data_IF_738628871030
#
_entry.id   IF_738628871030
#
_cell.length_a   1.000
_cell.length_b   1.000
_cell.length_c   1.000
_cell.angle_alpha   90.00
_cell.angle_beta   90.00
_cell.angle_gamma   90.00
#
_symmetry.space_group_name_H-M   'P 1'
#
loop_
_entity.id
_entity.type
_entity.pdbx_description
1 polymer ?
#
# COMPACT_ATOMS: atom_id res chain seq x y z
N UNK A 1 -18.40 -2.19 -2.68
CA UNK A 1 -18.12 -3.21 -1.76
C UNK A 1 -17.02 -3.25 -0.70
N UNK A 2 -17.54 -3.51 0.67
CA UNK A 2 -16.32 -3.30 1.35
C UNK A 2 -15.96 -5.12 1.81
N UNK A 3 -15.30 -5.20 2.37
CA UNK A 3 -14.11 -6.36 2.31
C UNK A 3 -13.67 -6.72 4.16
N UNK A 4 -14.19 -7.67 4.74
CA UNK A 4 -14.00 -7.84 6.22
C UNK A 4 -13.76 -9.37 6.04
N UNK A 5 -13.82 -10.25 7.72
CA UNK A 5 -13.12 -11.39 8.03
C UNK A 5 -14.38 -12.36 7.10
N UNK A 6 -15.51 -12.23 7.04
CA UNK A 6 -16.65 -13.07 6.72
C UNK A 6 -16.62 -13.07 5.01
N UNK A 7 -16.25 -12.05 3.97
CA UNK A 7 -15.82 -12.18 3.39
C UNK A 7 -15.06 -12.13 2.25
N UNK A 8 -13.82 -12.18 2.93
CA UNK A 8 -12.09 -12.38 1.99
C UNK A 8 -12.78 -13.41 1.22
N UNK A 9 -12.09 -13.47 0.46
CA UNK A 9 -11.44 -14.74 -0.74
C UNK A 9 -10.55 -15.49 0.60
N UNK A 10 -9.96 -16.58 0.08
CA UNK A 10 -8.78 -17.73 0.40
C UNK A 10 -7.23 -16.73 0.16
N UNK A 11 -6.60 -16.52 1.04
CA UNK A 11 -5.61 -15.76 -0.01
C UNK A 11 -4.79 -16.67 0.49
N UNK A 12 -3.16 -16.44 -1.10
CA UNK A 12 -2.09 -16.74 -1.16
C UNK A 12 -1.20 -16.80 -0.32
N UNK A 13 -1.24 -15.47 0.74
CA UNK A 13 -0.62 -15.22 1.91
C UNK A 13 -1.64 -15.53 3.38
N UNK A 14 -2.19 -16.42 3.01
CA UNK A 14 -3.17 -17.03 4.27
C UNK A 14 -2.10 -16.89 5.28
N UNK A 15 -1.52 -17.77 5.64
CA UNK A 15 -0.29 -18.12 6.90
C UNK A 15 0.20 -16.37 7.85
N UNK A 16 0.43 -15.45 6.52
CA UNK A 16 1.11 -14.53 7.46
C UNK A 16 -0.30 -13.91 7.40
N UNK A 17 -1.64 -13.48 7.11
CA UNK A 17 -2.53 -12.70 7.09
C UNK A 17 -3.03 -13.37 8.50
N UNK A 18 -3.00 -14.84 8.46
CA UNK A 18 -3.46 -15.36 10.22
C UNK A 18 -2.44 -15.06 11.32
N UNK A 19 -1.24 -14.95 11.02
CA UNK A 19 -0.03 -13.93 11.76
C UNK A 19 0.03 -12.71 11.91
N UNK A 20 -0.49 -11.68 11.21
CA UNK A 20 -0.17 -10.84 11.46
C UNK A 20 -0.79 -9.81 12.72
N UNK A 21 0.07 -9.14 13.09
CA UNK A 21 -0.32 -8.60 14.52
C UNK A 21 -1.21 -7.25 14.99
N UNK A 22 -1.46 -6.99 13.76
CA UNK A 22 -2.63 -5.85 13.46
C UNK A 22 -3.43 -6.10 12.67
N UNK A 23 -4.81 -5.12 12.27
CA UNK A 23 -5.65 -5.43 11.60
C UNK A 23 -4.73 -4.07 10.52
N UNK A 24 -4.25 -3.28 10.37
CA UNK A 24 -3.05 -2.76 9.64
C UNK A 24 -2.45 -3.88 8.46
N UNK A 25 -1.91 -4.78 9.54
CA UNK A 25 -0.77 -5.44 8.54
C UNK A 25 -1.96 -6.49 7.96
N UNK A 26 -2.88 -6.88 8.20
CA UNK A 26 -3.86 -7.82 7.66
C UNK A 26 -5.01 -6.78 6.43
N UNK A 27 -5.13 -5.84 6.38
CA UNK A 27 -5.30 -5.12 5.25
C UNK A 27 -4.05 -4.72 4.29
N UNK A 28 -2.58 -4.67 4.92
CA UNK A 28 -1.56 -4.56 3.90
C UNK A 28 -1.62 -5.72 3.26
N UNK A 29 -2.05 -6.74 3.96
CA UNK A 29 -1.67 -8.10 2.71
C UNK A 29 -3.47 -8.56 2.35
N UNK A 30 -4.46 -8.47 2.60
CA UNK A 30 -5.65 -8.97 1.86
C UNK A 30 -5.73 -7.69 0.40
N UNK A 31 -5.22 -6.53 0.76
CA UNK A 31 -5.64 -5.24 -0.49
C UNK A 31 -4.70 -5.91 -1.48
N UNK A 32 -3.64 -6.38 -1.27
CA UNK A 32 -3.31 -7.07 -2.88
C UNK A 32 -3.46 -7.92 -3.41
N UNK A 33 -3.88 -8.98 -2.36
CA UNK A 33 -4.53 -10.13 -3.29
C UNK A 33 -6.15 -9.94 -3.58
N UNK A 34 -6.73 -9.20 -3.25
CA UNK A 34 -8.01 -8.69 -3.73
C UNK A 34 -8.03 -7.54 -4.82
N UNK A 35 -7.26 -6.88 -5.09
CA UNK A 35 -6.68 -6.46 -6.17
C UNK A 35 -5.96 -7.14 -7.33
N UNK A 36 -5.02 -8.63 -7.23
CA UNK A 36 -4.71 -9.20 -7.95
C UNK A 36 -6.27 -9.73 -8.43
N UNK A 37 -7.00 -10.33 -7.46
CA UNK A 37 -7.87 -10.96 -8.28
C UNK A 37 -9.36 -10.27 -8.59
N UNK A 38 -9.73 -9.05 -8.68
CA UNK A 38 -10.99 -8.69 -8.87
C UNK A 38 -10.57 -7.31 -9.69
N UNK A 39 -8.73 -6.56 -9.83
CA UNK A 39 -8.73 -5.73 -10.24
C UNK A 39 -9.37 -3.91 -9.34
N UNK A 40 -9.10 -3.13 -10.52
CA UNK A 40 -9.63 -1.99 -9.52
C UNK A 40 -9.14 -0.98 -9.01
N UNK A 41 -10.11 -0.58 -7.89
CA UNK A 41 -9.60 0.58 -6.92
C UNK A 41 -9.45 0.44 -5.55
N UNK A 42 -8.73 0.27 -4.68
CA UNK A 42 -8.66 0.10 -3.76
C UNK A 42 -8.07 1.54 -2.65
N UNK A 43 -9.18 1.87 -1.75
CA UNK A 43 -9.19 2.66 -0.99
C UNK A 43 -9.43 2.62 0.48
N UNK A 44 -8.21 3.11 1.37
CA UNK A 44 -8.69 2.93 3.29
C UNK A 44 -10.21 3.48 3.44
N UNK A 45 -10.20 2.80 4.47
CA UNK A 45 -12.15 3.22 4.61
C UNK A 45 -12.12 4.79 5.46
N UNK A 46 -10.76 5.25 6.11
CA UNK A 46 -10.71 6.66 6.16
C UNK A 46 -9.60 7.52 5.29
N UNK A 47 -10.56 7.49 4.03
CA UNK A 47 -10.31 8.45 3.13
C UNK A 47 -11.92 9.13 2.48
N UNK A 48 -11.41 10.41 2.81
CA UNK A 48 -12.75 11.04 2.37
C UNK A 48 -12.70 11.42 1.13
N UNK A 49 -13.49 10.62 0.09
CA UNK A 49 -13.92 11.46 -1.26
C UNK A 49 -14.81 12.17 -2.07
N UNK A 50 -13.95 13.19 -2.81
CA UNK A 50 -14.77 14.62 -3.24
C UNK A 50 -14.99 14.73 -4.73
N UNK A 51 -14.16 13.80 -4.99
CA UNK A 51 -14.37 13.30 -7.10
C UNK A 51 -14.16 12.54 -7.55
N UNK A 52 -14.18 12.57 -8.78
CA UNK A 52 -14.17 11.36 -9.58
C UNK A 52 -12.60 11.00 -10.05
N UNK A 53 -12.23 9.98 -9.75
CA UNK A 53 -10.50 10.26 -10.38
C UNK A 53 -10.50 9.64 -11.71
N UNK A 54 -11.60 9.02 -12.44
CA UNK A 54 -11.60 8.37 -13.50
C UNK A 54 -10.79 8.93 -14.73
N UNK A 55 -10.45 10.78 -14.66
CA UNK A 55 -9.49 11.29 -15.17
C UNK A 55 -8.32 11.03 -15.03
N UNK A 56 -7.84 10.89 -14.13
CA UNK A 56 -6.57 10.45 -13.73
C UNK A 56 -5.82 9.40 -14.27
N UNK A 57 -6.90 8.12 -14.00
CA UNK A 57 -6.43 6.81 -14.05
C UNK A 57 -6.69 6.10 -15.42
N UNK A 58 -7.75 6.78 -16.26
CA UNK A 58 -8.47 6.02 -17.29
C UNK A 58 -7.54 5.49 -18.39
N UNK A 59 -6.29 5.85 -18.34
CA UNK A 59 -4.76 5.30 -19.56
C UNK A 59 -4.18 4.19 -18.63
N UNK A 60 -4.66 4.01 -17.44
CA UNK A 60 -3.09 3.69 -16.13
C UNK A 60 -3.75 2.02 -16.53
N UNK A 61 -2.85 1.00 -16.11
CA UNK A 61 -3.34 -0.32 -16.14
C UNK A 61 -2.87 -0.34 -14.58
N UNK A 62 -1.53 0.06 -14.03
CA UNK A 62 -1.52 0.51 -12.54
C UNK A 62 -1.73 1.74 -12.05
N UNK A 63 -1.92 2.40 -10.88
CA UNK A 63 -1.52 3.84 -10.69
C UNK A 63 -1.55 3.33 -8.70
N UNK A 64 -0.72 4.30 -8.00
CA UNK A 64 -0.66 4.12 -7.20
C UNK A 64 -0.78 5.68 -6.33
N UNK A 65 -0.72 6.31 -5.21
CA UNK A 65 -0.21 7.97 -4.62
C UNK A 65 1.27 7.57 -4.18
N UNK A 66 1.56 9.26 -4.70
CA UNK A 66 3.08 9.34 -4.31
C UNK A 66 3.07 10.35 -3.31
N UNK A 67 3.55 9.78 -1.90
CA UNK A 67 3.26 11.00 -1.14
C UNK A 67 4.56 11.52 -1.18
N UNK A 68 5.95 11.34 -1.80
CA UNK A 68 6.89 12.09 -1.75
C UNK A 68 7.47 11.40 -2.97
N UNK A 69 8.15 12.19 -3.59
CA UNK A 69 9.10 12.50 -5.21
C UNK A 69 10.70 11.28 -4.21
N UNK A 70 10.73 11.84 -3.05
CA UNK A 70 12.30 10.93 -2.88
C UNK A 70 11.51 10.95 -1.31
N UNK A 71 11.69 9.74 -0.53
CA UNK A 71 11.27 9.57 0.61
C UNK A 71 12.03 10.14 1.87
N UNK A 72 14.05 9.60 1.27
CA UNK A 72 14.82 10.70 2.34
C UNK A 72 15.75 10.69 1.49
N UNK A 73 16.03 12.46 1.21
CA UNK A 73 17.24 12.74 0.65
C UNK A 73 18.43 12.31 0.92
N UNK A 74 18.81 12.10 2.40
CA UNK A 74 20.30 11.93 3.07
C UNK A 74 20.29 10.33 2.99
N UNK A 75 19.31 9.68 2.30
CA UNK A 75 19.86 8.49 2.75
C UNK A 75 19.81 7.35 1.57
N UNK A 76 20.98 6.68 0.61
CA UNK A 76 20.99 6.32 -0.16
C UNK A 76 19.94 5.13 -0.09
N UNK A 77 19.86 4.16 0.47
CA UNK A 77 18.49 3.05 0.60
C UNK A 77 16.93 3.60 0.56
N UNK A 78 16.41 4.83 0.63
CA UNK A 78 15.52 5.60 0.69
C UNK A 78 15.50 6.80 -0.22
N UNK A 79 16.28 6.59 -1.09
CA UNK A 79 16.62 7.53 -2.44
C UNK A 79 15.59 7.44 -3.30
N UNK A 80 14.22 7.27 -2.96
CA UNK A 80 12.96 6.67 -3.81
C UNK A 80 11.93 7.35 -3.33
N UNK A 81 10.79 7.03 -4.69
CA UNK A 81 9.60 7.26 -4.57
C UNK A 81 8.85 6.74 -2.92
N UNK A 82 8.03 7.67 -1.89
CA UNK A 82 7.54 6.77 -1.12
C UNK A 82 6.23 6.90 -1.66
N UNK A 83 5.76 5.53 -1.65
CA UNK A 83 4.56 5.25 -2.42
C UNK A 83 3.42 4.89 -1.59
N UNK A 84 2.03 5.17 -1.36
CA UNK A 84 1.07 5.04 -0.56
C UNK A 84 0.26 4.13 -0.86
N UNK A 85 0.46 2.93 -0.05
CA UNK A 85 -0.53 1.52 -0.58
C UNK A 85 -2.28 1.73 -0.02
N UNK A 86 -2.55 2.80 0.51
CA UNK A 86 -3.89 3.22 1.46
C UNK A 86 -4.87 3.99 0.25
N UNK A 87 -4.14 4.43 -0.68
CA UNK A 87 -4.62 4.46 -2.06
C UNK A 87 -4.13 3.87 -3.66
N UNK A 88 -4.98 2.84 -4.14
CA UNK A 88 -4.18 2.32 -5.14
C UNK A 88 -5.31 1.72 -6.06
N UNK A 89 -4.79 1.30 -7.66
CA UNK A 89 -5.88 0.53 -8.31
C UNK A 89 -4.99 -0.05 -9.45
N UNK A 90 -5.54 -1.27 -10.24
CA UNK A 90 -4.70 -2.11 -11.09
C UNK A 90 -6.04 -2.74 -12.32
N UNK A 91 -5.54 -3.24 -12.94
CA UNK A 91 -6.23 -4.35 -13.86
C UNK A 91 -6.22 -5.40 -13.09
N UNK A 92 -6.84 -6.99 -13.04
CA UNK A 92 -6.67 -7.68 -12.24
C UNK A 92 -5.52 -8.78 -13.03
N UNK A 93 -4.88 -9.19 -11.80
CA UNK A 93 -3.64 -10.22 -12.37
C UNK A 93 -2.27 -9.34 -12.91
N UNK A 94 -2.63 -8.10 -12.62
CA UNK A 94 -1.39 -7.07 -12.69
C UNK A 94 -0.01 -7.17 -12.38
N UNK A 95 1.21 -7.40 -13.38
CA UNK A 95 2.32 -8.12 -12.72
C UNK A 95 2.98 -7.38 -11.64
N UNK A 96 2.98 -6.37 -11.36
CA UNK A 96 3.46 -5.32 -10.38
C UNK A 96 2.40 -5.82 -9.14
N UNK A 97 1.26 -6.02 -9.09
CA UNK A 97 0.75 -6.93 -7.80
C UNK A 97 1.21 -8.25 -7.53
N UNK A 98 1.81 -9.10 -8.53
CA UNK A 98 1.75 -10.39 -8.50
C UNK A 98 3.36 -10.26 -7.84
N UNK A 99 4.28 -9.73 -8.25
CA UNK A 99 5.50 -9.33 -7.78
C UNK A 99 5.67 -9.20 -6.05
N UNK A 100 4.81 -8.39 -5.65
CA UNK A 100 4.10 -7.43 -4.16
C UNK A 100 3.71 -9.02 -3.44
N UNK A 101 2.97 -9.65 -3.56
CA UNK A 101 1.83 -11.03 -3.29
C UNK A 101 3.65 -12.06 -2.97
N UNK A 102 4.36 -11.75 -4.00
CA UNK A 102 5.34 -13.54 -4.07
C UNK A 102 6.54 -12.65 -3.33
N UNK A 103 6.82 -11.21 -3.05
CA UNK A 103 7.75 -11.39 -2.46
C UNK A 103 7.78 -10.61 -1.20
N UNK A 104 6.41 -10.30 -0.62
CA UNK A 104 6.03 -10.02 0.79
C UNK A 104 6.27 -11.27 1.81
N UNK A 105 6.41 -12.57 1.72
CA UNK A 105 6.59 -13.51 2.68
C UNK A 105 8.54 -13.30 2.94
N UNK A 106 9.09 -13.38 1.78
CA UNK A 106 10.54 -12.68 2.00
C UNK A 106 10.92 -11.44 2.47
N UNK A 107 10.48 -10.38 2.14
CA UNK A 107 10.62 -8.77 2.79
C UNK A 107 9.95 -9.39 4.46
N UNK A 108 8.99 -10.22 4.46
CA UNK A 108 8.53 -9.89 5.71
C UNK A 108 9.39 -10.23 7.26
N UNK A 109 9.95 -11.14 6.75
CA UNK A 109 11.02 -12.60 7.57
C UNK A 109 11.98 -11.40 7.71
N UNK A 110 12.65 -10.89 6.84
CA UNK A 110 13.89 -10.03 6.60
C UNK A 110 13.80 -8.81 7.67
N UNK A 111 12.28 -8.25 7.71
CA UNK A 111 11.82 -6.94 8.24
C UNK A 111 11.09 -7.72 9.55
N UNK A 112 10.76 -8.86 10.34
CA UNK A 112 9.68 -8.93 11.45
C UNK A 112 10.02 -8.15 12.58
N UNK A 113 11.27 -7.12 12.32
CA UNK A 113 11.13 -6.09 13.87
C UNK A 113 10.88 -4.51 13.66
N UNK A 114 10.34 -4.50 12.47
CA UNK A 114 10.25 -2.99 11.83
C UNK A 114 8.67 -2.59 11.98
N UNK A 115 8.18 -1.70 12.12
CA UNK A 115 7.07 -1.25 12.09
C UNK A 115 6.16 -1.79 10.98
N UNK A 116 4.92 -2.12 10.99
CA UNK A 116 3.86 -2.13 9.84
C UNK A 116 4.11 -1.18 8.81
N UNK A 117 4.28 -0.16 8.39
CA UNK A 117 4.43 1.01 7.66
C UNK A 117 5.70 0.31 7.10
N UNK A 118 6.75 -0.33 7.00
CA UNK A 118 7.72 -0.66 6.62
C UNK A 118 7.17 -2.46 5.85
N UNK A 119 6.83 -3.32 7.01
CA UNK A 119 6.71 -4.65 7.19
C UNK A 119 6.14 -5.17 5.89
N UNK A 120 4.93 -3.88 5.89
CA UNK A 120 4.27 -4.88 5.19
C UNK A 120 3.47 -3.46 3.96
N UNK A 121 3.43 -2.65 4.92
CA UNK A 121 2.35 -1.11 3.90
C UNK A 121 3.54 -0.54 3.15
N UNK A 122 3.73 1.20 3.33
CA UNK A 122 3.95 1.87 1.99
C UNK A 122 5.22 1.49 1.75
N UNK A 123 6.39 1.10 2.84
CA UNK A 123 7.60 0.90 2.45
C UNK A 123 7.99 -0.56 1.97
N UNK A 124 7.41 -1.63 2.00
CA UNK A 124 7.49 -3.01 1.61
C UNK A 124 7.47 -2.38 0.17
N UNK A 125 5.99 -1.57 -0.08
CA UNK A 125 5.56 -1.27 -1.67
C UNK A 125 6.71 -0.70 -2.72
N UNK A 126 7.16 0.46 -1.71
CA UNK A 126 7.88 1.50 -2.46
C UNK A 126 9.19 0.69 -2.50
N UNK A 127 10.06 -0.31 -2.01
CA UNK A 127 10.90 -1.07 -1.87
C UNK A 127 10.75 -2.02 -2.99
N UNK A 128 9.96 -2.46 -3.32
CA UNK A 128 9.76 -3.37 -4.55
C UNK A 128 9.56 -2.75 -5.61
N UNK A 129 8.83 -1.40 -5.70
CA UNK A 129 8.02 -0.89 -7.24
C UNK A 129 8.79 0.06 -7.34
N UNK A 130 9.54 1.11 -6.40
CA UNK A 130 10.17 2.38 -6.83
C UNK A 130 11.24 2.21 -8.58
N UNK A 131 11.38 1.06 -9.31
CA UNK A 131 11.85 1.01 -10.36
C UNK A 131 10.97 0.63 -11.55
N UNK A 132 9.42 0.52 -11.22
CA UNK A 132 8.54 -0.37 -12.38
C UNK A 132 8.00 1.02 -13.01
N UNK A 133 8.53 0.96 -14.37
CA UNK A 133 7.70 2.53 -15.39
C UNK A 133 6.39 2.15 -15.67
N UNK A 134 5.96 0.81 -15.55
CA UNK A 134 4.42 1.08 -15.71
C UNK A 134 3.80 1.00 -15.06
N UNK A 135 4.01 1.82 -14.00
CA UNK A 135 3.44 2.70 -12.86
C UNK A 135 3.38 3.98 -12.82
N UNK A 136 1.67 4.58 -12.83
CA UNK A 136 0.99 5.78 -12.68
C UNK A 136 1.32 5.74 -11.63
N UNK A 137 2.26 6.89 -11.02
CA UNK A 137 2.24 7.90 -9.77
C UNK A 137 1.25 9.13 -9.96
N UNK A 138 0.47 9.55 -8.91
CA UNK A 138 -0.23 9.91 -8.64
C UNK A 138 0.25 11.29 -7.78
N UNK A 139 0.12 12.33 -7.64
CA UNK A 139 1.13 13.45 -6.66
C UNK A 139 0.31 13.60 -5.76
N UNK A 140 0.33 13.31 -3.93
CA UNK A 140 -0.38 12.88 -3.13
C UNK A 140 -0.99 14.95 -3.17
N UNK A 141 -0.11 16.01 -3.07
CA UNK A 141 -1.12 17.08 -3.39
C UNK A 141 -1.97 17.34 -4.14
N UNK A 142 -2.09 16.83 -5.53
CA UNK A 142 -3.15 17.04 -5.77
C UNK A 142 -3.89 16.37 -6.08
N UNK A 143 -4.03 15.07 -5.92
CA UNK A 143 -4.91 14.09 -5.35
C UNK A 143 -5.60 14.10 -3.66
N UNK A 144 -5.20 15.08 -2.66
CA UNK A 144 -5.78 15.65 -1.48
C UNK A 144 -6.59 16.40 -1.52
N UNK A 145 -5.97 17.79 -2.38
CA UNK A 145 -6.61 19.29 -2.75
C UNK A 145 -7.69 18.33 -3.43
N UNK A 146 -7.93 17.65 -4.49
CA UNK A 146 -9.03 17.84 -5.30
C UNK A 146 -10.22 16.62 -5.62
N UNK A 147 -9.42 15.26 -5.05
CA UNK A 147 -9.98 14.41 -5.31
C UNK A 147 -10.42 13.41 -4.27
N UNK A 148 -9.19 13.10 -3.38
CA UNK A 148 -9.66 12.52 -2.04
C UNK A 148 -8.69 13.04 -0.79
N UNK A 149 -9.30 12.85 0.65
CA UNK A 149 -8.16 13.03 1.72
C UNK A 149 -8.22 12.06 2.90
N UNK A 150 -7.08 11.46 2.97
CA UNK A 150 -6.59 10.51 3.93
C UNK A 150 -6.67 11.46 5.13
N UNK A 151 -7.37 10.44 6.09
CA UNK A 151 -7.19 11.16 7.72
C UNK A 151 -6.62 10.51 8.36
N UNK A 152 -5.51 9.40 7.86
CA UNK A 152 -4.38 8.75 8.54
C UNK A 152 -5.56 8.26 10.16
N UNK A 153 -6.32 7.75 10.40
CA UNK A 153 -6.73 7.29 11.19
C UNK A 153 -5.89 5.82 11.67
N UNK A 154 -5.66 5.79 13.09
CA UNK A 154 -5.19 4.38 13.44
C UNK A 154 -5.46 3.93 14.58
N UNK A 155 -6.55 3.05 14.98
CA UNK A 155 -6.83 2.36 16.40
C UNK A 155 -6.40 1.64 16.84
N UNK A 156 -5.02 1.23 16.20
CA UNK A 156 -3.94 0.18 16.32
C UNK A 156 -2.72 0.59 17.19
N UNK A 157 -2.77 2.10 17.57
CA UNK A 157 -1.55 2.44 17.77
C UNK A 157 -0.78 2.23 18.94
N UNK A 158 -1.56 1.15 19.83
CA UNK A 158 -1.77 0.87 21.42
C UNK A 158 -0.62 -0.70 20.93
N UNK A 159 -0.90 -1.42 19.97
CA UNK A 159 -0.04 -2.13 19.78
C UNK A 159 1.35 -1.85 18.91
N UNK A 160 1.31 -1.23 17.60
CA UNK A 160 2.11 -0.22 16.72
C UNK A 160 2.08 1.02 16.97
N UNK A 161 2.41 2.08 18.10
CA UNK A 161 2.65 3.65 17.97
C UNK A 161 3.35 3.63 16.89
N UNK A 162 2.57 4.28 16.05
CA UNK A 162 3.33 5.28 14.96
C UNK A 162 5.00 5.49 15.37
N UNK A 163 6.08 5.12 14.83
CA UNK A 163 7.04 5.74 15.27
C UNK A 163 7.47 7.14 13.87
N UNK A 164 9.12 7.51 14.50
CA UNK A 164 9.14 8.15 12.55
C UNK A 164 8.92 6.72 11.54
N UNK A 165 8.61 7.26 10.22
CA UNK A 165 7.75 5.95 9.64
C UNK A 165 8.72 5.39 8.66
N UNK A 166 10.07 5.32 9.44
CA UNK A 166 11.46 4.44 8.89
C UNK A 166 12.34 4.29 9.96
N UNK A 167 13.15 2.80 9.29
CA UNK A 167 13.75 2.43 10.24
C UNK A 167 14.92 3.46 10.20
N UNK A 168 16.05 3.10 11.49
CA UNK A 168 16.73 4.74 11.75
C UNK A 168 17.91 3.38 11.20
N UNK A 169 17.95 2.36 10.76
CA UNK A 169 19.27 1.87 9.95
C UNK A 169 20.56 2.83 9.80
#
# INVERSE_FOLDING_TARGET
MSWDEDNLPELINQRLYNKARTYAEKSDISRLEILKKYGGVYVDTDYECFSNISPLIKDSRFFIICDRKIWKLNHPKYHIPYLNNAFMGCTPNHPSVNKLIEELPGFYKKNRSHHVCFRTGPGFVSQILYKKPDILLLDHNLTTQKYAKHHYENSWKEIEPQPQPWPED
#
